data_IF_755567551543
#
_entry.id   IF_755567551543
#
_cell.length_a   1.000
_cell.length_b   1.000
_cell.length_c   1.000
_cell.angle_alpha   90.00
_cell.angle_beta   90.00
_cell.angle_gamma   90.00
#
_symmetry.space_group_name_H-M   'P 1'
#
loop_
_entity.id
_entity.type
_entity.pdbx_description
1 polymer ?
#
# COMPACT_ATOMS: atom_id res chain seq x y z
N UNK A 1 9.64 47.33 14.42
CA UNK A 1 9.06 45.79 13.70
C UNK A 1 10.10 45.02 14.65
N UNK A 2 8.90 44.38 15.79
CA UNK A 2 9.53 43.08 16.44
C UNK A 2 9.98 41.98 15.74
N UNK A 3 11.42 41.55 15.73
CA UNK A 3 11.63 40.14 15.14
C UNK A 3 10.73 38.24 15.88
N UNK A 4 10.21 38.41 14.74
CA UNK A 4 9.64 36.77 15.54
C UNK A 4 10.64 36.00 15.65
N UNK A 5 11.00 35.55 16.90
CA UNK A 5 12.45 34.43 17.26
C UNK A 5 11.54 33.35 16.74
N UNK A 6 12.05 32.59 15.35
CA UNK A 6 11.68 31.24 15.68
C UNK A 6 11.79 30.47 16.56
N UNK A 7 10.93 29.87 17.27
CA UNK A 7 11.09 28.62 18.05
C UNK A 7 11.35 27.56 17.35
N UNK A 8 12.39 27.31 18.06
CA UNK A 8 13.53 25.70 17.87
C UNK A 8 12.46 24.39 18.31
N UNK A 9 12.18 23.26 17.52
CA UNK A 9 11.22 22.44 17.68
C UNK A 9 11.60 21.74 18.89
N UNK A 10 11.19 21.10 20.12
CA UNK A 10 11.51 20.63 21.16
C UNK A 10 12.12 18.86 21.15
N UNK A 11 12.96 18.80 21.71
CA UNK A 11 13.84 17.66 21.49
C UNK A 11 12.63 16.15 21.78
N UNK A 12 11.35 16.34 22.26
CA UNK A 12 10.51 15.56 21.74
C UNK A 12 9.54 15.25 20.40
N UNK A 13 9.74 16.54 19.74
CA UNK A 13 9.38 16.13 18.33
C UNK A 13 9.99 15.59 17.26
N UNK A 14 11.80 15.34 17.75
CA UNK A 14 12.33 14.61 17.19
C UNK A 14 11.70 13.11 16.93
N UNK A 15 11.11 12.51 18.08
CA UNK A 15 10.88 11.20 18.33
C UNK A 15 9.39 11.01 17.59
N UNK A 16 8.46 11.87 16.93
CA UNK A 16 7.19 11.30 16.29
C UNK A 16 7.91 10.55 15.16
N UNK A 17 7.51 9.37 15.52
CA UNK A 17 7.78 8.04 13.89
C UNK A 17 6.68 8.87 12.56
N UNK A 18 7.68 9.46 11.90
CA UNK A 18 7.74 9.60 10.77
C UNK A 18 7.36 8.69 9.42
N UNK A 19 7.26 7.59 9.98
CA UNK A 19 7.56 6.38 8.49
C UNK A 19 7.32 5.13 9.33
N UNK A 20 6.24 4.44 9.34
CA UNK A 20 5.95 2.99 9.20
C UNK A 20 6.32 2.55 8.16
N UNK A 21 6.72 1.30 8.44
CA UNK A 21 7.79 0.51 7.62
C UNK A 21 7.16 0.34 6.31
N UNK A 22 8.17 0.98 5.55
CA UNK A 22 8.68 0.68 3.54
C UNK A 22 8.46 -0.47 3.39
N UNK A 23 7.53 -1.10 3.25
CA UNK A 23 7.44 -2.55 2.35
C UNK A 23 7.57 -2.27 0.64
N UNK A 24 8.19 -3.14 0.08
CA UNK A 24 8.47 -3.03 -1.62
C UNK A 24 7.76 -4.63 -1.69
N UNK A 25 6.69 -4.15 -2.49
CA UNK A 25 6.15 -5.18 -3.36
C UNK A 25 5.82 -5.50 -4.30
N UNK A 26 6.44 -6.95 -4.70
CA UNK A 26 6.31 -7.47 -6.58
C UNK A 26 5.18 -8.16 -6.82
N UNK A 27 4.48 -8.01 -7.89
CA UNK A 27 3.98 -8.25 -8.39
C UNK A 27 3.47 -10.16 -9.29
N UNK A 28 3.27 -10.82 -8.51
CA UNK A 28 3.73 -12.27 -8.80
C UNK A 28 3.39 -12.65 -9.78
N UNK A 29 2.06 -12.08 -10.58
CA UNK A 29 1.23 -12.02 -11.65
C UNK A 29 1.15 -11.11 -12.76
N UNK A 30 0.99 -11.11 -13.78
CA UNK A 30 0.88 -10.20 -15.45
C UNK A 30 -0.66 -9.67 -14.57
N UNK A 31 -1.05 -8.21 -14.71
CA UNK A 31 -2.03 -7.99 -14.12
C UNK A 31 -2.54 -6.94 -15.19
N UNK A 32 -4.03 -7.23 -15.57
CA UNK A 32 -4.86 -6.43 -16.96
C UNK A 32 -5.22 -5.59 -15.78
N UNK A 33 -5.49 -4.21 -15.89
CA UNK A 33 -6.48 -3.21 -15.71
C UNK A 33 -7.58 -2.87 -16.62
N UNK A 34 -8.32 -3.32 -16.28
CA UNK A 34 -10.07 -2.94 -16.95
C UNK A 34 -10.11 -1.38 -17.72
N UNK A 35 -10.05 -0.45 -16.72
CA UNK A 35 -9.94 0.63 -16.67
C UNK A 35 -9.63 1.32 -18.00
N UNK A 36 -7.87 1.39 -17.73
CA UNK A 36 -7.22 1.39 -19.14
C UNK A 36 -6.80 0.81 -20.14
N UNK A 37 -7.04 -0.33 -19.92
CA UNK A 37 -6.54 -1.66 -20.46
C UNK A 37 -5.22 -1.72 -20.48
N UNK A 38 -4.45 -1.15 -19.61
CA UNK A 38 -2.87 -1.26 -19.42
C UNK A 38 -2.38 -2.68 -18.64
N UNK A 39 -1.24 -3.01 -18.94
CA UNK A 39 -1.09 -4.65 -18.44
C UNK A 39 0.27 -3.99 -17.56
N UNK A 40 -0.04 -4.32 -16.62
CA UNK A 40 1.04 -4.70 -15.18
C UNK A 40 1.88 -5.58 -15.35
N UNK A 41 3.01 -5.96 -15.87
CA UNK A 41 3.54 -7.10 -15.59
C UNK A 41 4.24 -7.45 -14.73
N UNK A 42 4.45 -8.74 -14.63
CA UNK A 42 4.85 -9.62 -13.22
C UNK A 42 6.44 -9.11 -13.14
N UNK A 43 6.33 -9.41 -11.48
CA UNK A 43 7.72 -8.32 -10.77
C UNK A 43 7.71 -7.10 -11.01
N UNK A 44 6.85 -6.09 -11.64
CA UNK A 44 6.65 -4.90 -11.36
C UNK A 44 6.25 -3.62 -9.69
N UNK A 45 7.34 -3.40 -9.25
CA UNK A 45 7.86 -2.93 -7.70
C UNK A 45 7.23 -1.86 -7.57
N UNK A 46 6.22 -1.71 -6.70
CA UNK A 46 5.35 -0.80 -5.45
C UNK A 46 5.67 -0.68 -3.94
N UNK A 47 5.80 0.90 -3.91
CA UNK A 47 6.32 1.11 -2.01
C UNK A 47 5.22 1.42 -1.61
N UNK A 48 5.29 0.26 -0.69
CA UNK A 48 3.64 0.68 0.16
C UNK A 48 4.30 1.00 1.31
N UNK A 49 3.59 2.07 2.17
CA UNK A 49 3.73 3.22 3.04
C UNK A 49 2.79 3.00 4.13
N UNK A 50 2.92 2.09 5.39
CA UNK A 50 1.81 2.04 6.69
C UNK A 50 2.12 3.70 6.83
N UNK A 51 1.43 4.59 6.17
CA UNK A 51 0.87 5.80 7.41
C UNK A 51 0.37 5.71 8.50
N UNK A 52 0.22 5.61 9.58
CA UNK A 52 -0.09 6.15 10.96
C UNK A 52 -1.92 6.61 10.34
N UNK A 53 -2.59 5.97 10.91
CA UNK A 53 -4.47 6.41 10.95
C UNK A 53 -4.95 6.85 9.53
N UNK A 54 -4.07 7.52 8.30
CA UNK A 54 -4.55 8.06 7.34
C UNK A 54 -4.25 7.14 5.94
N UNK A 55 -4.90 6.84 4.99
CA UNK A 55 -4.44 6.60 3.80
C UNK A 55 -3.41 7.30 2.49
N UNK A 56 -2.73 6.84 2.10
CA UNK A 56 -2.19 7.51 0.67
C UNK A 56 -1.03 5.86 -0.06
N UNK A 57 -1.50 5.83 -0.83
CA UNK A 57 -0.48 5.45 -2.16
C UNK A 57 -0.54 3.72 -2.05
N UNK A 58 -0.75 3.25 -1.15
CA UNK A 58 -0.87 1.45 -1.03
C UNK A 58 -0.39 0.93 0.27
N UNK A 59 -1.85 0.07 0.67
CA UNK A 59 -1.71 -0.39 1.87
C UNK A 59 -1.92 -1.98 2.32
N UNK A 60 -1.80 -2.55 3.24
CA UNK A 60 -1.20 -3.95 3.16
C UNK A 60 -2.40 -4.05 4.69
N UNK A 61 -3.82 -5.03 4.84
CA UNK A 61 -4.23 -5.15 5.84
C UNK A 61 -4.49 -6.38 5.58
N UNK A 62 -4.60 -6.75 7.02
CA UNK A 62 -5.38 -8.25 7.44
C UNK A 62 -6.99 -8.56 7.61
N UNK A 63 -7.55 -8.81 6.38
CA UNK A 63 -8.75 -9.24 6.25
C UNK A 63 -9.85 -10.37 7.11
N UNK A 64 -8.58 -10.94 6.99
CA UNK A 64 -9.40 -13.02 8.03
C UNK A 64 -8.14 -13.53 7.87
N UNK A 65 -8.40 -14.64 8.27
CA UNK A 65 -7.72 -16.06 8.51
C UNK A 65 -8.64 -17.20 7.93
N UNK A 66 -7.27 -18.09 7.86
CA UNK A 66 -8.23 -19.51 7.42
C UNK A 66 -7.44 -20.27 7.78
N UNK A 67 -7.72 -21.18 8.47
CA UNK A 67 -7.14 -21.88 9.81
C UNK A 67 -5.88 -21.37 10.64
N UNK A 68 -5.03 -21.26 10.46
CA UNK A 68 -4.20 -20.74 11.37
C UNK A 68 -2.83 -19.51 9.86
N UNK A 69 -3.81 -19.67 8.41
CA UNK A 69 -2.95 -18.81 7.84
C UNK A 69 -3.89 -17.34 7.54
N UNK A 70 -2.60 -16.67 7.99
CA UNK A 70 -3.35 -14.66 7.60
C UNK A 70 -3.59 -14.37 6.07
N UNK A 71 -4.86 -13.97 6.08
CA UNK A 71 -5.33 -13.42 4.72
C UNK A 71 -4.63 -12.40 4.25
N UNK A 72 -3.80 -11.72 3.97
CA UNK A 72 -3.63 -10.63 3.29
C UNK A 72 -3.80 -10.26 1.91
N UNK A 73 -4.82 -8.47 2.20
CA UNK A 73 -5.01 -8.05 1.15
C UNK A 73 -3.84 -6.63 0.97
N UNK A 74 -3.85 -6.17 -0.10
CA UNK A 74 -2.70 -5.09 -0.90
C UNK A 74 -3.38 -4.58 -1.78
N UNK A 75 -3.56 -3.29 -1.55
CA UNK A 75 -4.58 -2.11 -2.02
C UNK A 75 -2.74 -1.79 -3.01
N UNK A 76 -3.47 -1.48 -4.59
CA UNK A 76 -1.93 -1.34 -5.54
C UNK A 76 -2.83 0.27 -6.86
N UNK A 77 -1.80 1.01 -6.83
CA UNK A 77 -2.49 1.98 -7.95
C UNK A 77 -1.90 1.80 -9.06
N UNK A 78 -2.67 1.48 -10.28
CA UNK A 78 -2.01 1.54 -11.41
C UNK A 78 -1.48 2.38 -11.90
N UNK A 79 -0.16 2.38 -12.63
CA UNK A 79 0.43 3.63 -13.07
C UNK A 79 0.11 4.47 -14.02
N UNK A 80 -0.90 4.16 -14.81
CA UNK A 80 -1.81 4.78 -15.61
C UNK A 80 -2.69 5.58 -15.38
N UNK A 81 -3.70 4.72 -14.49
CA UNK A 81 -5.33 5.80 -14.67
C UNK A 81 -5.20 5.87 -13.02
N UNK A 82 -4.34 5.29 -12.24
CA UNK A 82 -4.33 5.74 -10.77
C UNK A 82 -5.44 4.73 -9.88
N UNK A 83 -6.03 3.61 -10.96
CA UNK A 83 -7.04 2.93 -10.32
C UNK A 83 -6.52 1.90 -9.53
N UNK A 84 -7.37 2.32 -8.25
CA UNK A 84 -7.12 0.91 -6.83
C UNK A 84 -7.42 -0.96 -7.48
N UNK A 85 -6.56 -1.61 -7.72
CA UNK A 85 -6.18 -2.39 -8.05
C UNK A 85 -6.26 -3.39 -6.34
N UNK A 86 -7.07 -4.02 -5.90
CA UNK A 86 -6.95 -4.84 -4.46
C UNK A 86 -6.76 -6.35 -4.97
N UNK A 87 -5.45 -6.60 -4.36
CA UNK A 87 -5.06 -8.32 -4.55
C UNK A 87 -5.41 -8.98 -2.73
N UNK A 88 -6.12 -9.82 -2.89
CA UNK A 88 -6.52 -10.68 -1.60
C UNK A 88 -5.43 -12.06 -2.14
N UNK A 89 -4.73 -12.55 -0.92
CA UNK A 89 -3.95 -13.89 -0.66
C UNK A 89 -5.25 -14.84 -0.46
N UNK A 90 -5.45 -15.97 -1.79
CA UNK A 90 -6.18 -16.87 -1.16
C UNK A 90 -6.03 -18.41 -0.79
N UNK A 91 -5.35 -19.08 0.23
CA UNK A 91 -4.30 -19.92 0.75
C UNK A 91 -5.26 -21.21 0.52
N UNK A 92 -6.53 -21.17 0.17
CA UNK A 92 -7.27 -22.49 -0.21
C UNK A 92 -6.85 -23.02 -1.49
N UNK A 93 -6.57 -21.81 -2.25
CA UNK A 93 -6.32 -22.57 -3.96
C UNK A 93 -4.41 -21.67 -4.12
N UNK A 94 -4.28 -21.54 -2.71
CA UNK A 94 -2.85 -21.72 -3.49
C UNK A 94 -2.48 -19.86 -4.14
N UNK A 95 -3.44 -18.97 -4.46
CA UNK A 95 -3.97 -18.28 -5.51
C UNK A 95 -3.97 -16.82 -4.76
N UNK A 96 -4.05 -15.82 -5.98
CA UNK A 96 -4.20 -14.14 -5.54
C UNK A 96 -5.13 -14.15 -6.08
N UNK A 97 -6.46 -13.49 -5.58
CA UNK A 97 -7.40 -12.82 -6.48
C UNK A 97 -7.23 -11.48 -6.75
N UNK A 98 -7.71 -11.03 -7.94
CA UNK A 98 -7.33 -9.67 -7.97
C UNK A 98 -9.06 -9.22 -8.26
N UNK A 99 -9.07 -7.88 -7.59
CA UNK A 99 -10.29 -6.95 -7.45
C UNK A 99 -10.08 -5.33 -8.08
N UNK A 100 -11.03 -5.02 -8.70
CA UNK A 100 -10.77 -3.38 -8.64
C UNK A 100 -11.92 -2.61 -7.66
N UNK A 101 -11.26 -2.00 -6.87
CA UNK A 101 -12.23 -0.86 -6.52
C UNK A 101 -12.50 0.49 -7.34
N UNK A 102 -14.06 0.97 -7.90
CA UNK A 102 -14.40 1.77 -8.61
C UNK A 102 -14.45 2.89 -7.65
#
# INVERSE_FOLDING_TARGET
MKLQKKQKPSRLDQYKIKSGPKIRFETPFHVKCLKCGHMIAKGVRFNAVKREGKMKFFMIYQVGQFHSTIILQFSMLSPSCKNTIVCKTDPENCDYNYTEEQ
#
